data_IF_890996177924
#
_entry.id   IF_890996177924
#
_cell.length_a   1.000
_cell.length_b   1.000
_cell.length_c   1.000
_cell.angle_alpha   90.00
_cell.angle_beta   90.00
_cell.angle_gamma   90.00
#
_symmetry.space_group_name_H-M   'P 1'
#
loop_
_entity.id
_entity.type
_entity.pdbx_description
1 polymer ?
#
# COMPACT_ATOMS: atom_id res chain seq x y z
N UNK A 1 -5.78 11.07 -4.33
CA UNK A 1 -4.17 10.38 -4.10
C UNK A 1 -4.04 8.99 -3.10
N UNK A 2 -3.33 8.17 -3.62
CA UNK A 2 -2.88 7.16 -2.78
C UNK A 2 -2.44 7.04 -1.61
N UNK A 3 -1.71 8.36 -1.00
CA UNK A 3 -1.60 8.46 0.71
C UNK A 3 -2.43 8.98 1.26
N UNK A 4 -3.42 9.63 0.11
CA UNK A 4 -4.84 10.14 1.23
C UNK A 4 -5.73 8.65 1.26
N UNK A 5 -5.58 7.45 0.31
CA UNK A 5 -6.17 6.07 1.04
C UNK A 5 -5.68 5.69 1.89
N UNK A 6 -4.26 5.86 1.76
CA UNK A 6 -3.73 4.77 2.65
C UNK A 6 -3.69 5.70 4.41
N UNK A 7 -3.73 6.88 4.50
CA UNK A 7 -4.41 7.75 5.35
C UNK A 7 -5.70 7.43 6.32
N UNK A 8 -6.40 7.01 5.06
CA UNK A 8 -7.88 6.30 5.34
C UNK A 8 -7.95 4.85 5.64
N UNK A 9 -7.03 4.05 5.23
CA UNK A 9 -6.82 2.36 5.75
C UNK A 9 -6.57 2.94 7.23
N UNK A 10 -5.48 3.41 7.47
CA UNK A 10 -5.02 3.56 8.95
C UNK A 10 -5.64 3.73 9.70
N UNK A 11 -6.77 4.51 9.62
CA UNK A 11 -7.87 5.56 9.89
C UNK A 11 -9.31 4.59 10.87
N UNK A 12 -9.00 3.60 9.38
CA UNK A 12 -10.69 3.13 9.27
C UNK A 12 -10.61 1.27 10.10
N UNK A 13 -11.57 1.16 11.05
CA UNK A 13 -11.87 -0.26 11.79
C UNK A 13 -11.33 -1.33 11.15
N UNK A 14 -11.33 -2.52 11.72
CA UNK A 14 -10.90 -3.80 11.24
C UNK A 14 -11.95 -4.32 10.12
N UNK A 15 -13.24 -3.68 10.71
CA UNK A 15 -14.47 -4.12 9.67
C UNK A 15 -14.46 -3.98 8.60
N UNK A 16 -14.15 -3.13 8.61
CA UNK A 16 -14.05 -1.74 6.94
C UNK A 16 -12.55 -1.98 6.19
N UNK A 17 -11.36 -2.15 7.01
CA UNK A 17 -10.08 -2.49 6.38
C UNK A 17 -10.10 -3.28 5.14
N UNK A 18 -10.60 -4.18 5.01
CA UNK A 18 -10.80 -5.68 4.14
C UNK A 18 -10.71 -5.21 2.57
N UNK A 19 -11.39 -4.52 2.51
CA UNK A 19 -12.09 -3.33 1.26
C UNK A 19 -11.04 -2.75 1.00
N UNK A 20 -10.54 -1.83 1.82
CA UNK A 20 -9.57 -0.71 1.56
C UNK A 20 -8.36 -0.86 1.49
N UNK A 21 -7.73 -2.55 1.80
CA UNK A 21 -6.49 -2.94 1.63
C UNK A 21 -6.31 -4.21 0.03
N UNK A 22 -7.87 -4.08 -0.39
CA UNK A 22 -7.73 -4.89 -1.78
C UNK A 22 -7.68 -3.57 -2.52
N UNK A 23 -8.28 -2.32 -2.47
CA UNK A 23 -8.07 -1.81 -3.38
C UNK A 23 -6.63 -0.80 -3.46
N UNK A 24 -5.86 -0.80 -2.10
CA UNK A 24 -4.77 -0.20 -1.94
C UNK A 24 -3.70 -1.21 -2.78
N UNK A 25 -4.12 -2.65 -2.56
CA UNK A 25 -2.92 -3.50 -2.96
C UNK A 25 -2.91 -4.02 -4.35
N UNK A 26 -4.30 -3.24 -5.39
CA UNK A 26 -4.85 -3.85 -6.60
C UNK A 26 -3.45 -2.30 -7.22
N UNK A 27 -3.70 -1.52 -6.55
CA UNK A 27 -2.84 -0.36 -7.33
C UNK A 27 -1.82 -0.12 -7.22
N UNK A 28 -1.17 -0.77 -5.86
CA UNK A 28 0.22 -1.43 -6.09
C UNK A 28 1.20 -2.10 -7.17
N UNK A 29 -0.06 -3.03 -7.35
CA UNK A 29 0.02 -4.30 -8.23
C UNK A 29 0.65 -4.19 -9.69
N UNK A 30 -0.89 -3.64 -9.94
CA UNK A 30 -0.72 -2.87 -10.81
C UNK A 30 0.09 -1.76 -11.47
N UNK A 31 1.50 -1.63 -10.82
CA UNK A 31 1.98 -0.65 -10.71
C UNK A 31 1.42 0.76 -11.04
N UNK A 32 0.38 1.11 -10.37
CA UNK A 32 -0.18 2.46 -11.08
C UNK A 32 0.32 3.47 -9.66
N UNK A 33 1.37 3.17 -8.78
CA UNK A 33 1.77 3.93 -7.55
C UNK A 33 3.63 3.24 -7.69
N UNK A 34 4.33 4.56 -7.71
CA UNK A 34 6.12 4.56 -7.43
C UNK A 34 6.14 4.74 -6.12
N UNK A 35 5.96 3.21 -5.87
CA UNK A 35 6.58 2.78 -3.91
C UNK A 35 7.76 3.54 -3.29
N UNK A 36 8.51 3.89 -4.27
CA UNK A 36 9.61 4.80 -3.62
C UNK A 36 9.72 6.03 -3.37
N UNK A 37 8.70 6.57 -4.26
CA UNK A 37 8.42 7.81 -4.57
C UNK A 37 7.41 8.37 -2.80
N UNK A 38 6.14 7.61 -2.95
CA UNK A 38 5.51 7.30 -1.97
C UNK A 38 6.06 7.09 -0.40
N UNK A 39 7.24 6.48 -0.38
CA UNK A 39 8.02 5.87 0.79
C UNK A 39 8.78 7.26 1.33
N UNK A 40 9.90 8.08 0.37
CA UNK A 40 10.27 9.21 0.05
C UNK A 40 9.74 10.21 0.89
N UNK A 41 8.03 10.39 0.15
CA UNK A 41 7.40 11.54 0.81
C UNK A 41 7.00 11.17 2.39
N UNK A 42 6.77 9.77 2.24
CA UNK A 42 6.01 9.63 3.76
C UNK A 42 7.34 10.05 4.61
N UNK A 43 8.63 9.45 4.73
CA UNK A 43 9.89 9.78 5.21
C UNK A 43 9.82 11.41 5.61
N UNK A 44 10.03 12.53 4.21
CA UNK A 44 10.10 13.77 4.39
C UNK A 44 9.00 14.30 5.50
N UNK A 45 7.85 13.67 5.38
CA UNK A 45 6.69 14.05 6.09
C UNK A 45 6.80 14.15 7.64
N UNK A 46 8.05 13.25 8.13
CA UNK A 46 7.99 11.97 8.85
C UNK A 46 7.01 11.22 9.81
N UNK A 47 5.99 10.71 8.68
CA UNK A 47 4.82 10.09 8.97
C UNK A 47 5.03 8.94 8.73
N UNK A 48 5.95 7.99 10.11
CA UNK A 48 6.23 6.74 10.84
C UNK A 48 5.37 5.83 10.51
N UNK A 49 3.81 6.47 11.00
CA UNK A 49 2.81 5.67 10.80
C UNK A 49 2.06 4.99 9.96
N UNK A 50 1.85 6.34 8.72
CA UNK A 50 1.87 5.32 7.54
C UNK A 50 2.71 4.87 6.68
N UNK A 51 4.22 4.81 7.20
CA UNK A 51 5.17 4.26 6.58
C UNK A 51 5.34 2.59 7.11
N UNK A 52 4.46 2.66 8.34
CA UNK A 52 4.27 0.76 8.53
C UNK A 52 3.24 0.82 8.15
N UNK A 53 2.07 0.84 8.21
CA UNK A 53 1.34 0.98 7.02
C UNK A 53 1.53 0.32 5.84
N UNK A 54 1.90 0.99 4.66
CA UNK A 54 2.29 0.91 3.80
C UNK A 54 3.56 -0.58 3.28
N UNK A 55 4.17 -0.66 4.66
CA UNK A 55 5.56 -2.03 4.57
C UNK A 55 4.67 -2.98 4.74
N UNK A 56 3.34 -2.82 5.57
CA UNK A 56 2.42 -4.17 6.00
C UNK A 56 1.93 -4.39 4.93
N UNK A 57 1.25 -3.39 4.16
CA UNK A 57 0.77 -3.90 2.65
C UNK A 57 1.37 -4.47 1.77
N UNK A 58 2.58 -3.36 1.52
CA UNK A 58 3.59 -4.71 0.48
C UNK A 58 3.98 -5.90 1.04
N UNK A 59 4.45 -6.55 2.69
CA UNK A 59 4.74 -7.94 2.79
C UNK A 59 2.91 -8.67 2.39
N UNK A 60 1.89 -7.78 2.69
CA UNK A 60 1.01 -8.75 2.49
C UNK A 60 0.61 -9.25 0.71
N UNK A 61 0.91 -8.45 0.06
CA UNK A 61 0.98 -8.33 -1.44
C UNK A 61 2.46 -9.10 -2.38
N UNK A 62 3.77 -9.09 -1.65
CA UNK A 62 4.91 -9.78 -1.86
C UNK A 62 4.48 -10.75 -2.44
N UNK A 63 3.75 -11.58 -1.88
CA UNK A 63 3.50 -13.33 -2.81
C UNK A 63 2.84 -13.18 -4.32
N UNK A 64 1.81 -12.19 -4.34
CA UNK A 64 1.44 -11.95 -5.61
C UNK A 64 1.97 -10.94 -6.82
N UNK A 65 2.65 -10.05 -6.16
CA UNK A 65 3.62 -9.29 -7.49
C UNK A 65 4.75 -10.18 -7.98
N UNK A 66 5.48 -11.22 -7.00
CA UNK A 66 6.42 -11.95 -7.55
C UNK A 66 5.72 -12.96 -8.34
N UNK A 67 4.18 -13.79 -8.12
CA UNK A 67 3.51 -14.78 -8.76
C UNK A 67 3.29 -13.97 -9.75
N UNK A 68 3.08 -12.82 -9.84
CA UNK A 68 2.60 -12.01 -11.18
C UNK A 68 3.89 -11.46 -12.47
N UNK A 69 4.53 -12.23 -12.03
CA UNK A 69 5.94 -12.26 -13.18
C UNK A 69 6.58 -13.69 -13.82
N UNK A 70 4.99 -14.20 -14.05
CA UNK A 70 5.54 -15.65 -14.83
C UNK A 70 4.00 -15.75 -15.99
N UNK A 71 4.49 -14.49 -17.06
CA UNK A 71 3.54 -15.01 -18.00
C UNK A 71 3.68 -16.30 -18.50
N UNK A 72 2.66 -16.93 -18.92
CA UNK A 72 2.11 -18.31 -19.50
C UNK A 72 2.80 -18.60 -20.56
#
# INVERSE_FOLDING_TARGET
>A
MFIEALREFQATDASRRGELANALSDMIIAKRVDLAQVRQLLLDEGEQGLLDELNQLIDLIEPYIEEGGVDE
#
